data_IF_340524576988
#
_entry.id   IF_340524576988
#
_cell.length_a   1.000
_cell.length_b   1.000
_cell.length_c   1.000
_cell.angle_alpha   90.00
_cell.angle_beta   90.00
_cell.angle_gamma   90.00
#
_symmetry.space_group_name_H-M   'P 1'
#
loop_
_entity.id
_entity.type
_entity.pdbx_description
1 polymer ?
#
# COMPACT_ATOMS: atom_id res chain seq x y z
N UNK A 1 -49.81 14.23 -7.03
CA UNK A 1 -48.29 14.96 -7.40
C UNK A 1 -47.78 16.52 -6.90
N UNK A 2 -47.64 16.71 -5.49
CA UNK A 2 -46.93 17.56 -5.18
C UNK A 2 -45.52 17.81 -6.04
N UNK A 3 -45.83 19.26 -6.24
CA UNK A 3 -44.50 19.98 -7.34
C UNK A 3 -43.51 20.17 -6.26
N UNK A 4 -42.47 20.03 -5.90
CA UNK A 4 -41.12 20.36 -5.11
C UNK A 4 -41.46 21.85 -5.05
N UNK A 5 -40.70 22.35 -3.50
CA UNK A 5 -41.23 23.66 -3.52
C UNK A 5 -39.92 24.36 -4.34
N UNK A 6 -39.90 25.78 -4.44
CA UNK A 6 -39.26 26.69 -5.33
C UNK A 6 -38.10 26.83 -4.29
N UNK A 7 -38.35 26.58 -3.10
CA UNK A 7 -36.88 26.89 -2.15
C UNK A 7 -36.10 25.30 -2.61
N UNK A 8 -36.30 24.04 -2.92
CA UNK A 8 -35.76 23.32 -2.86
C UNK A 8 -35.13 22.97 -3.99
N UNK A 9 -35.61 23.53 -5.11
CA UNK A 9 -34.73 23.79 -6.52
C UNK A 9 -33.83 24.86 -6.57
N UNK A 10 -34.12 25.39 -5.37
CA UNK A 10 -32.71 26.43 -5.46
C UNK A 10 -31.63 26.04 -4.47
N UNK A 11 -31.76 25.08 -3.65
CA UNK A 11 -31.32 24.73 -2.41
C UNK A 11 -30.15 23.30 -3.66
N UNK A 12 -30.85 22.93 -4.27
CA UNK A 12 -30.13 21.54 -5.46
C UNK A 12 -29.62 22.27 -6.31
N UNK A 13 -29.97 23.44 -6.69
CA UNK A 13 -29.41 24.31 -7.81
C UNK A 13 -27.89 24.98 -7.42
N UNK A 14 -27.81 25.44 -5.67
CA UNK A 14 -26.90 25.42 -5.35
C UNK A 14 -25.59 25.35 -4.74
N UNK A 15 -26.05 23.45 -4.02
CA UNK A 15 -25.04 22.27 -4.35
C UNK A 15 -24.55 22.03 -5.51
N UNK A 16 -25.32 21.99 -6.58
CA UNK A 16 -24.74 21.69 -7.78
C UNK A 16 -23.63 22.40 -8.57
N UNK A 17 -23.66 23.77 -8.30
CA UNK A 17 -23.00 24.58 -8.46
C UNK A 17 -21.61 24.73 -7.39
N UNK A 18 -21.38 24.04 -6.26
CA UNK A 18 -20.44 23.55 -5.26
C UNK A 18 -19.71 22.50 -6.26
N UNK A 19 -20.07 21.81 -6.78
CA UNK A 19 -19.63 20.28 -7.15
C UNK A 19 -18.96 20.74 -8.68
N UNK A 20 -17.71 20.16 -8.46
CA UNK A 20 -16.60 20.48 -9.88
C UNK A 20 -16.95 18.97 -10.35
N UNK A 21 -17.79 19.15 -11.75
CA UNK A 21 -17.82 17.85 -12.73
C UNK A 21 -16.98 17.62 -13.87
N UNK A 22 -16.83 16.43 -14.37
CA UNK A 22 -15.62 16.19 -15.30
C UNK A 22 -16.66 16.74 -17.02
N UNK A 23 -17.70 16.46 -16.67
CA UNK A 23 -18.54 15.99 -18.11
C UNK A 23 -19.72 16.93 -18.00
N UNK A 24 -20.13 17.50 -19.01
CA UNK A 24 -21.30 18.48 -19.25
C UNK A 24 -22.57 17.71 -18.69
N UNK A 25 -22.66 16.44 -18.90
CA UNK A 25 -24.23 16.06 -18.89
C UNK A 25 -24.25 15.48 -17.03
N UNK A 26 -23.06 15.26 -16.58
CA UNK A 26 -22.86 14.73 -15.00
C UNK A 26 -24.03 15.75 -14.32
N UNK A 27 -24.03 17.03 -13.94
CA UNK A 27 -24.67 17.55 -13.38
C UNK A 27 -26.39 17.55 -13.55
N UNK A 28 -27.03 17.35 -14.93
CA UNK A 28 -27.90 16.74 -15.35
C UNK A 28 -28.46 15.85 -14.68
N UNK A 29 -27.82 14.73 -14.64
CA UNK A 29 -27.83 12.96 -13.79
C UNK A 29 -28.01 13.22 -12.57
N UNK A 30 -27.54 14.16 -12.17
CA UNK A 30 -27.03 13.92 -10.46
C UNK A 30 -28.71 14.85 -10.22
N UNK A 31 -28.79 16.08 -10.48
CA UNK A 31 -29.84 16.48 -10.26
C UNK A 31 -31.15 15.65 -10.17
N UNK A 32 -31.50 15.00 -11.82
CA UNK A 32 -32.42 13.87 -11.16
C UNK A 32 -32.45 13.07 -10.31
N UNK A 33 -31.17 12.68 -9.79
CA UNK A 33 -31.41 11.53 -9.17
C UNK A 33 -31.56 12.37 -7.29
N UNK A 34 -31.12 13.60 -7.07
CA UNK A 34 -31.10 14.31 -6.08
C UNK A 34 -32.65 14.93 -5.34
N UNK A 35 -33.30 15.23 -7.38
CA UNK A 35 -34.78 15.32 -7.00
C UNK A 35 -35.88 14.14 -6.79
N UNK A 36 -35.59 12.98 -7.43
CA UNK A 36 -36.03 11.53 -7.32
C UNK A 36 -35.99 11.47 -5.56
N UNK A 37 -34.98 11.68 -4.86
CA UNK A 37 -34.62 11.90 -3.54
C UNK A 37 -35.09 12.50 -2.65
N UNK A 38 -35.78 13.86 -3.15
CA UNK A 38 -36.34 14.54 -2.55
C UNK A 38 -37.51 14.72 -2.58
N UNK A 39 -37.88 13.91 -3.60
CA UNK A 39 -39.72 13.98 -3.77
C UNK A 39 -39.72 12.65 -3.09
N UNK A 40 -39.18 11.75 -3.13
CA UNK A 40 -39.15 10.56 -2.42
C UNK A 40 -39.40 11.04 -0.61
N UNK A 41 -38.65 11.95 -0.11
CA UNK A 41 -38.42 12.40 1.56
C UNK A 41 -39.71 13.55 1.53
N UNK A 42 -40.41 13.75 0.70
CA UNK A 42 -41.59 15.30 0.82
C UNK A 42 -42.89 14.21 0.70
N UNK A 43 -42.67 13.19 0.16
CA UNK A 43 -44.08 12.10 0.22
C UNK A 43 -44.00 10.96 1.40
N UNK A 44 -43.03 10.80 2.03
CA UNK A 44 -42.69 9.49 2.97
C UNK A 44 -42.10 10.24 4.32
N UNK A 45 -41.69 11.84 4.59
CA UNK A 45 -41.12 11.64 5.89
C UNK A 45 -42.72 12.96 6.72
N UNK A 46 -42.85 12.91 7.72
CA UNK A 46 -43.98 13.41 8.61
C UNK A 46 -43.40 15.00 8.36
N UNK A 47 -42.44 15.22 8.38
CA UNK A 47 -41.32 16.64 8.99
C UNK A 47 -40.69 17.13 7.68
N UNK A 48 -40.64 16.36 6.85
CA UNK A 48 -40.26 16.64 5.00
C UNK A 48 -38.74 16.58 5.46
N UNK A 49 -38.05 15.96 6.51
CA UNK A 49 -36.68 15.78 6.55
C UNK A 49 -36.12 14.55 6.82
N UNK A 50 -34.70 14.39 6.32
CA UNK A 50 -34.46 13.03 5.90
C UNK A 50 -34.11 12.40 7.10
N UNK A 51 -34.72 11.14 7.64
CA UNK A 51 -34.10 10.29 8.66
C UNK A 51 -33.46 8.91 8.00
N UNK A 52 -33.29 8.34 8.85
CA UNK A 52 -33.04 6.85 8.30
C UNK A 52 -33.55 6.11 8.31
N UNK A 53 -34.77 5.95 8.52
CA UNK A 53 -35.80 5.43 8.03
C UNK A 53 -36.27 5.06 6.59
N UNK A 54 -36.45 6.26 6.07
CA UNK A 54 -36.53 7.05 4.71
C UNK A 54 -35.45 6.96 3.71
N UNK A 55 -34.60 7.13 4.38
CA UNK A 55 -32.83 6.78 3.41
C UNK A 55 -33.57 5.49 3.18
N UNK A 56 -33.68 4.63 4.08
CA UNK A 56 -33.13 3.04 4.02
C UNK A 56 -34.29 1.98 2.73
N UNK A 57 -35.69 2.87 3.26
CA UNK A 57 -37.03 2.52 2.00
C UNK A 57 -36.48 3.28 0.59
N UNK A 58 -35.87 4.35 0.89
CA UNK A 58 -35.61 4.95 -0.85
C UNK A 58 -34.84 4.08 -1.56
N UNK A 59 -33.42 3.22 -0.97
CA UNK A 59 -32.64 2.97 -1.06
C UNK A 59 -33.32 1.38 -1.43
N UNK A 60 -34.29 0.63 -0.70
CA UNK A 60 -34.67 -0.51 -0.92
C UNK A 60 -35.49 -1.19 -2.41
N UNK A 61 -36.15 0.69 -2.09
CA UNK A 61 -37.51 0.79 -3.32
C UNK A 61 -36.53 1.02 -4.78
N UNK A 62 -35.43 1.61 -4.82
CA UNK A 62 -34.28 1.84 -6.21
C UNK A 62 -33.34 0.60 -6.39
N UNK A 63 -33.45 -0.36 -5.55
CA UNK A 63 -32.69 -1.35 -5.89
C UNK A 63 -33.47 -2.63 -6.21
N UNK A 64 -34.76 -2.22 -6.70
CA UNK A 64 -35.99 -3.29 -7.59
C UNK A 64 -35.41 -2.56 -8.55
N UNK A 65 -34.95 -2.03 -8.91
CA UNK A 65 -34.99 -0.81 -10.08
C UNK A 65 -33.08 -0.45 -10.91
N UNK A 66 -32.35 -0.81 -9.95
CA UNK A 66 -31.10 -0.54 -10.16
C UNK A 66 -29.90 -1.65 -9.74
N UNK A 67 -28.69 -1.73 -10.36
CA UNK A 67 -27.93 -2.69 -9.97
C UNK A 67 -27.66 -2.41 -8.71
N UNK A 68 -26.76 -2.61 -7.65
CA UNK A 68 -26.77 -2.43 -6.36
C UNK A 68 -25.19 -1.55 -6.64
N UNK A 69 -24.41 -1.32 -7.52
CA UNK A 69 -23.61 -0.47 -7.32
C UNK A 69 -23.94 1.10 -7.77
N UNK A 70 -24.95 0.95 -8.73
CA UNK A 70 -25.21 1.73 -9.24
C UNK A 70 -25.91 2.64 -7.54
N UNK A 71 -26.77 1.82 -6.59
CA UNK A 71 -27.45 2.33 -5.90
C UNK A 71 -26.16 2.91 -4.77
N UNK A 72 -25.65 1.89 -4.86
CA UNK A 72 -24.21 2.12 -3.90
C UNK A 72 -23.79 3.75 -4.77
N UNK A 73 -23.40 4.25 -5.94
CA UNK A 73 -22.81 5.26 -6.68
C UNK A 73 -23.80 6.20 -5.97
N UNK A 74 -25.39 6.27 -6.00
CA UNK A 74 -26.05 7.45 -5.77
C UNK A 74 -26.34 7.58 -4.40
N UNK A 75 -26.32 6.66 -3.88
CA UNK A 75 -26.25 7.16 -1.73
C UNK A 75 -25.09 7.82 -1.64
N UNK A 76 -23.37 7.39 -2.02
CA UNK A 76 -22.91 8.68 -1.99
C UNK A 76 -22.98 9.67 -2.37
N UNK A 77 -23.55 10.06 -3.24
CA UNK A 77 -24.29 11.48 -4.11
C UNK A 77 -25.57 12.12 -3.05
N UNK A 78 -26.18 11.36 -2.41
CA UNK A 78 -27.25 11.77 -1.31
C UNK A 78 -26.40 12.15 -0.14
N UNK A 79 -25.47 11.73 0.01
CA UNK A 79 -24.65 11.67 1.41
C UNK A 79 -23.80 12.78 1.76
N UNK A 80 -23.42 12.76 0.20
CA UNK A 80 -22.67 14.45 -0.22
C UNK A 80 -23.44 15.59 0.26
N UNK A 81 -25.22 15.65 -0.63
CA UNK A 81 -25.86 16.67 -0.30
C UNK A 81 -26.35 16.71 0.90
N UNK A 82 -26.53 15.46 1.49
CA UNK A 82 -27.13 15.88 3.13
C UNK A 82 -25.79 16.55 3.73
N UNK A 83 -24.67 15.94 3.95
CA UNK A 83 -23.87 16.68 4.58
C UNK A 83 -23.69 18.44 4.62
N UNK A 84 -23.65 18.72 2.67
CA UNK A 84 -23.54 19.73 2.30
C UNK A 84 -24.77 20.75 3.06
N UNK A 85 -25.93 19.94 3.33
CA UNK A 85 -27.19 20.52 3.90
C UNK A 85 -27.23 20.90 5.73
N UNK A 86 -26.52 20.06 6.12
CA UNK A 86 -26.13 20.02 7.39
C UNK A 86 -25.54 21.14 7.39
N UNK A 87 -24.09 21.16 7.00
CA UNK A 87 -23.34 22.57 7.13
C UNK A 87 -24.24 23.70 6.64
N UNK A 88 -24.82 23.66 5.98
CA UNK A 88 -25.19 25.00 5.62
C UNK A 88 -26.45 25.27 6.56
N UNK A 89 -26.88 24.21 7.75
CA UNK A 89 -27.68 24.86 8.30
C UNK A 89 -29.40 24.61 8.02
N UNK A 90 -29.70 23.45 7.09
CA UNK A 90 -30.79 23.48 5.90
C UNK A 90 -31.29 22.08 7.05
N UNK A 91 -30.56 21.07 7.24
CA UNK A 91 -31.01 20.11 7.97
C UNK A 91 -30.35 20.07 9.85
N UNK A 92 -30.82 19.48 10.82
CA UNK A 92 -30.07 19.27 12.43
C UNK A 92 -29.11 17.92 11.98
N UNK A 93 -29.61 17.15 11.68
CA UNK A 93 -28.69 16.09 11.23
C UNK A 93 -28.74 15.15 9.90
N UNK A 94 -27.73 14.61 9.48
CA UNK A 94 -27.38 13.58 8.44
C UNK A 94 -27.25 11.99 8.87
N UNK A 95 -27.96 11.34 8.86
CA UNK A 95 -28.29 10.05 8.92
C UNK A 95 -27.20 9.12 8.54
N UNK A 96 -26.29 9.64 7.30
CA UNK A 96 -25.70 8.78 7.30
C UNK A 96 -24.04 9.01 7.96
N UNK A 97 -24.30 10.29 8.34
CA UNK A 97 -22.91 11.01 10.08
C UNK A 97 -23.02 9.83 11.12
N UNK A 98 -24.25 9.31 11.37
CA UNK A 98 -24.62 8.43 12.52
C UNK A 98 -24.27 7.67 12.15
N UNK A 99 -24.50 6.67 10.90
CA UNK A 99 -24.05 5.33 10.64
C UNK A 99 -22.43 5.32 10.66
N UNK A 100 -21.67 6.51 9.99
CA UNK A 100 -20.58 6.53 9.90
C UNK A 100 -19.67 6.36 11.24
N UNK A 101 -19.96 7.13 12.50
CA UNK A 101 -19.98 7.31 13.71
C UNK A 101 -20.09 5.60 14.30
N UNK A 102 -21.15 5.11 14.28
CA UNK A 102 -21.60 4.00 14.99
C UNK A 102 -20.52 2.56 13.91
N UNK A 103 -20.57 2.32 12.77
CA UNK A 103 -20.29 1.24 11.89
C UNK A 103 -18.62 2.11 11.52
N UNK A 104 -18.52 3.14 11.60
CA UNK A 104 -16.91 3.27 11.09
C UNK A 104 -16.21 2.69 9.39
N UNK A 105 -17.54 2.69 8.69
CA UNK A 105 -17.42 1.81 7.75
C UNK A 105 -17.62 3.00 5.94
N UNK A 106 -17.16 2.72 5.03
CA UNK A 106 -17.59 3.69 4.17
C UNK A 106 -19.21 3.26 3.31
N UNK A 107 -19.84 4.76 2.80
CA UNK A 107 -21.29 4.37 2.54
C UNK A 107 -21.55 3.10 1.55
N UNK A 108 -20.64 2.60 1.06
CA UNK A 108 -20.77 0.98 0.18
C UNK A 108 -20.99 0.21 1.22
N UNK A 109 -20.04 0.02 2.06
CA UNK A 109 -20.39 -1.14 3.17
C UNK A 109 -21.73 -1.04 3.72
N UNK A 110 -22.42 0.02 4.50
CA UNK A 110 -23.62 0.62 5.04
C UNK A 110 -24.25 0.70 4.06
N UNK A 111 -24.49 0.69 2.82
CA UNK A 111 -25.37 0.41 1.81
C UNK A 111 -25.94 -0.75 1.53
N UNK A 112 -24.93 -1.43 1.41
CA UNK A 112 -25.38 -3.37 1.21
C UNK A 112 -25.26 -4.01 2.30
N UNK A 113 -24.87 -3.19 3.56
CA UNK A 113 -26.12 -3.73 5.05
C UNK A 113 -27.45 -3.25 4.99
N UNK A 114 -28.05 -2.14 4.89
CA UNK A 114 -29.25 -1.74 4.62
C UNK A 114 -30.46 -2.14 3.78
N UNK A 115 -29.66 -2.62 2.67
CA UNK A 115 -30.40 -3.64 1.58
C UNK A 115 -30.20 -5.12 1.65
N UNK A 116 -29.71 -5.61 2.99
CA UNK A 116 -29.92 -6.91 3.52
C UNK A 116 -31.16 -7.12 4.30
N UNK A 117 -31.61 -8.48 4.30
CA UNK A 117 -33.07 -8.99 4.62
C UNK A 117 -32.97 -8.65 5.99
N UNK A 118 -31.68 -9.22 6.76
CA UNK A 118 -30.98 -8.82 8.30
C UNK A 118 -30.50 -7.62 8.77
N UNK A 119 -31.05 -6.40 7.83
CA UNK A 119 -30.19 -5.01 8.30
C UNK A 119 -29.53 -5.03 9.60
N UNK A 120 -29.71 -5.62 10.82
CA UNK A 120 -29.59 -5.69 12.25
C UNK A 120 -27.86 -6.28 12.31
N UNK A 121 -28.24 -7.67 12.16
CA UNK A 121 -26.96 -8.31 11.90
C UNK A 121 -25.72 -7.80 11.04
N UNK A 122 -26.42 -7.41 9.72
CA UNK A 122 -25.50 -6.85 8.70
C UNK A 122 -24.60 -5.88 9.31
N UNK A 123 -25.51 -4.53 9.71
CA UNK A 123 -25.25 -3.38 10.40
C UNK A 123 -23.95 -3.88 11.24
N UNK A 124 -24.58 -4.52 12.32
CA UNK A 124 -23.42 -5.02 13.42
C UNK A 124 -22.29 -5.87 13.18
N UNK A 125 -21.86 -6.50 12.20
CA UNK A 125 -21.35 -6.82 11.03
C UNK A 125 -19.92 -5.70 11.12
N UNK A 126 -20.54 -4.84 11.14
CA UNK A 126 -19.72 -3.64 10.85
C UNK A 126 -19.27 -3.12 11.37
N UNK A 127 -19.67 -2.90 12.93
CA UNK A 127 -19.22 -2.23 13.94
C UNK A 127 -17.37 -2.32 14.32
N UNK A 128 -17.01 -1.19 14.41
CA UNK A 128 -15.24 -1.43 14.55
C UNK A 128 -14.99 -2.16 15.40
N UNK A 129 -14.30 -3.51 15.37
CA UNK A 129 -14.25 -4.88 16.32
C UNK A 129 -12.79 -3.70 17.43
N UNK A 130 -13.10 -3.95 18.75
CA UNK A 130 -12.05 -3.11 19.73
C UNK A 130 -10.70 -3.86 19.08
N UNK A 131 -9.71 -2.41 19.10
CA UNK A 131 -8.21 -3.04 18.93
C UNK A 131 -7.88 -3.83 20.50
N UNK A 132 -7.42 -4.87 20.46
CA UNK A 132 -7.27 -5.64 21.64
C UNK A 132 -8.28 -5.92 22.86
N UNK A 133 -9.47 -6.20 22.15
CA UNK A 133 -10.76 -6.11 23.33
C UNK A 133 -10.87 -7.56 23.32
N UNK A 134 -10.22 -8.94 22.84
CA UNK A 134 -10.01 -10.30 23.49
C UNK A 134 -10.17 -10.44 24.70
N UNK A 135 -10.25 -11.51 25.60
CA UNK A 135 -9.64 -11.44 26.59
C UNK A 135 -8.02 -11.45 27.17
N UNK A 136 -7.14 -12.12 25.79
CA UNK A 136 -5.73 -11.79 25.65
C UNK A 136 -5.17 -10.36 25.36
N UNK A 137 -6.44 -9.68 24.89
CA UNK A 137 -6.08 -8.03 24.42
C UNK A 137 -4.81 -7.33 25.22
N UNK A 138 -5.57 -6.96 26.41
CA UNK A 138 -4.93 -6.35 27.46
C UNK A 138 -2.89 -6.99 27.16
N UNK A 139 -2.85 -7.87 27.47
CA UNK A 139 -1.36 -8.63 27.59
C UNK A 139 -1.02 -8.19 26.00
N UNK A 140 -1.32 -8.21 25.20
CA UNK A 140 -0.78 -7.80 23.36
C UNK A 140 -0.78 -6.97 23.74
N UNK A 141 -1.81 -5.73 24.10
CA UNK A 141 -1.41 -4.31 24.03
C UNK A 141 -0.10 -4.06 24.98
N UNK A 142 -0.03 -4.60 26.44
CA UNK A 142 1.26 -4.17 27.05
C UNK A 142 2.78 -5.04 26.43
N UNK A 143 2.07 -5.81 25.56
CA UNK A 143 3.81 -5.99 24.64
C UNK A 143 3.87 -5.53 24.21
N UNK A 144 3.10 -5.11 22.94
CA UNK A 144 3.47 -4.16 22.04
C UNK A 144 3.55 -2.58 22.45
N UNK A 145 3.45 -2.26 23.71
CA UNK A 145 3.53 -1.42 24.02
C UNK A 145 5.38 -1.05 24.52
N UNK A 146 5.51 -2.16 25.42
CA UNK A 146 7.11 -2.81 25.40
C UNK A 146 7.94 -2.61 24.45
N UNK A 147 7.99 -3.36 23.80
CA UNK A 147 8.69 -3.43 22.33
C UNK A 147 8.70 -2.08 22.05
N UNK A 148 7.69 -1.07 21.82
CA UNK A 148 7.97 0.11 21.40
C UNK A 148 8.69 1.08 21.99
N UNK A 149 8.36 0.98 23.45
CA UNK A 149 9.44 1.89 24.74
C UNK A 149 10.96 1.18 24.00
N UNK A 150 11.09 -0.13 23.92
CA UNK A 150 12.60 -0.76 24.05
C UNK A 150 13.20 0.02 22.58
N UNK A 151 12.58 0.94 21.69
CA UNK A 151 12.75 1.83 20.62
C UNK A 151 12.40 0.75 19.11
N UNK A 152 11.48 -0.22 19.03
CA UNK A 152 11.01 -0.93 17.90
C UNK A 152 9.79 -0.42 17.84
N UNK A 153 9.99 -0.68 16.26
CA UNK A 153 8.57 -0.11 15.75
C UNK A 153 7.26 -0.56 15.66
N UNK A 154 7.63 -2.14 15.61
CA UNK A 154 6.87 -3.11 16.18
C UNK A 154 5.26 -3.33 14.99
N UNK A 155 4.96 -2.31 14.07
CA UNK A 155 4.00 -2.11 13.24
C UNK A 155 3.71 -4.00 12.57
N UNK A 156 4.48 -4.44 12.04
CA UNK A 156 4.16 -5.59 11.39
C UNK A 156 3.87 -7.08 13.03
N UNK A 157 4.18 -6.97 13.96
CA UNK A 157 3.87 -7.76 14.67
C UNK A 157 2.54 -7.21 15.18
N UNK A 158 2.44 -6.14 15.79
CA UNK A 158 0.77 -5.86 16.50
C UNK A 158 -0.14 -5.70 15.21
N UNK A 159 0.38 -5.52 13.91
CA UNK A 159 -1.08 -6.55 12.96
C UNK A 159 -1.14 -7.96 12.85
N UNK A 160 -0.31 -8.76 13.26
CA UNK A 160 -0.18 -9.95 13.37
C UNK A 160 -1.07 -10.62 14.71
N UNK A 161 -1.01 -9.46 15.78
CA UNK A 161 -1.21 -9.80 17.10
C UNK A 161 -2.89 -9.41 17.01
N UNK A 162 -3.60 -8.14 16.16
CA UNK A 162 -4.47 -7.67 16.34
C UNK A 162 -4.97 -9.01 15.69
N UNK A 163 -4.70 -9.62 14.21
CA UNK A 163 -5.44 -10.99 13.71
C UNK A 163 -5.82 -11.51 14.29
N UNK A 164 -5.05 -11.67 15.22
CA UNK A 164 -5.34 -13.01 16.51
C UNK A 164 -6.16 -12.52 17.65
N UNK A 165 -5.92 -11.37 17.66
CA UNK A 165 -6.70 -10.53 19.24
C UNK A 165 -8.61 -10.90 18.53
N UNK A 166 -8.69 -10.50 17.06
CA UNK A 166 -10.18 -10.39 15.98
C UNK A 166 -10.53 -11.91 16.48
N UNK A 167 -9.80 -12.82 16.25
CA UNK A 167 -10.11 -13.85 16.18
C UNK A 167 -10.56 -14.80 17.67
N UNK A 168 -9.97 -14.55 18.71
CA UNK A 168 -9.98 -14.80 19.71
C UNK A 168 -11.67 -13.35 20.33
N UNK A 169 -11.54 -12.47 19.78
CA UNK A 169 -12.94 -11.87 19.82
C UNK A 169 -14.52 -12.50 19.28
N UNK A 170 -13.83 -13.27 18.31
CA UNK A 170 -15.35 -13.94 17.47
C UNK A 170 -15.26 -14.98 17.81
N UNK A 171 -14.56 -15.96 19.18
CA UNK A 171 -14.53 -17.01 19.52
C UNK A 171 -14.21 -17.44 21.26
N UNK A 172 -15.40 -16.13 21.94
CA UNK A 172 -15.47 -16.41 23.23
C UNK A 172 -15.57 -17.89 24.12
N UNK A 173 -15.92 -18.23 23.64
CA UNK A 173 -15.74 -20.14 24.21
C UNK A 173 -14.21 -20.78 24.43
N UNK A 174 -13.31 -19.92 24.14
CA UNK A 174 -12.02 -20.48 23.90
C UNK A 174 -11.67 -19.90 25.26
N UNK A 175 -12.16 -19.12 26.28
CA UNK A 175 -11.60 -18.18 27.36
C UNK A 175 -11.21 -18.98 28.23
N UNK A 176 -9.84 -18.98 28.80
CA UNK A 176 -9.48 -19.84 29.41
C UNK A 176 -8.63 -21.16 29.35
N UNK A 177 -9.05 -21.30 27.61
CA UNK A 177 -8.13 -22.35 27.16
C UNK A 177 -6.74 -22.19 26.68
N UNK A 178 -5.51 -22.97 27.35
CA UNK A 178 -4.33 -22.68 26.93
C UNK A 178 -3.54 -22.39 25.82
N UNK A 179 -2.53 -21.17 25.99
CA UNK A 179 -2.20 -20.44 24.59
C UNK A 179 -1.88 -21.57 23.27
N UNK A 180 -1.43 -22.69 23.51
CA UNK A 180 -0.97 -23.59 22.30
C UNK A 180 -2.77 -24.31 22.21
N UNK A 181 -3.26 -24.56 22.46
CA UNK A 181 -5.12 -24.81 21.45
C UNK A 181 -5.32 -23.69 21.25
N UNK A 182 -5.23 -22.25 21.86
CA UNK A 182 -5.55 -21.14 21.08
C UNK A 182 -5.12 -20.90 19.77
N UNK A 183 -3.50 -21.50 19.60
CA UNK A 183 -3.29 -21.33 18.01
C UNK A 183 -3.34 -22.20 17.04
N UNK A 184 -3.17 -23.49 17.41
CA UNK A 184 -3.70 -24.67 16.85
C UNK A 184 -5.34 -24.31 16.64
N UNK A 185 -6.25 -23.59 17.13
CA UNK A 185 -7.54 -23.35 16.51
C UNK A 185 -7.70 -22.45 15.31
N UNK A 186 -6.68 -21.40 15.83
CA UNK A 186 -6.30 -20.34 15.00
C UNK A 186 -5.74 -21.07 13.97
N UNK A 187 -4.90 -21.62 14.03
CA UNK A 187 -4.27 -22.47 12.21
C UNK A 187 -4.98 -23.34 11.87
N UNK A 188 -6.13 -23.98 12.16
CA UNK A 188 -6.66 -25.31 11.90
C UNK A 188 -7.01 -24.72 10.45
N UNK A 189 -7.77 -24.14 9.72
CA UNK A 189 -7.96 -23.46 8.32
C UNK A 189 -7.16 -22.72 7.21
N UNK A 190 -6.06 -22.54 8.25
CA UNK A 190 -4.95 -22.17 7.54
C UNK A 190 -3.89 -22.86 6.73
N UNK A 191 -4.10 -23.11 5.49
CA UNK A 191 -3.24 -23.54 3.90
C UNK A 191 -1.84 -23.63 3.57
N UNK A 192 -1.25 -21.89 3.74
CA UNK A 192 -0.86 -21.04 3.35
C UNK A 192 0.33 -21.31 4.40
N UNK A 193 1.84 -22.03 4.01
CA UNK A 193 3.05 -21.80 4.79
C UNK A 193 3.28 -20.83 6.09
N UNK A 194 2.84 -19.37 5.01
CA UNK A 194 3.15 -18.38 5.62
C UNK A 194 2.19 -18.02 6.60
N UNK A 195 1.04 -18.47 7.05
CA UNK A 195 -0.23 -18.31 7.61
C UNK A 195 0.18 -18.84 8.76
N UNK A 196 0.86 -20.26 8.37
CA UNK A 196 1.43 -20.98 9.49
C UNK A 196 2.50 -20.67 10.53
N UNK A 197 3.35 -20.27 9.68
CA UNK A 197 4.54 -19.42 10.17
C UNK A 197 3.92 -18.09 11.33
N UNK A 198 2.95 -17.36 10.68
CA UNK A 198 2.46 -16.05 11.50
C UNK A 198 2.04 -17.25 12.68
N UNK A 199 1.46 -17.67 12.65
CA UNK A 199 0.22 -18.36 13.89
C UNK A 199 1.66 -18.93 15.17
N UNK A 200 2.73 -19.67 14.47
CA UNK A 200 3.52 -19.81 15.36
C UNK A 200 4.47 -18.91 16.11
N UNK A 201 4.83 -18.11 15.08
CA UNK A 201 5.31 -16.88 15.58
C UNK A 201 4.84 -16.05 16.85
N UNK A 202 3.21 -15.60 16.76
CA UNK A 202 2.62 -14.71 17.53
C UNK A 202 2.37 -16.34 18.78
N UNK A 203 2.46 -17.09 18.57
CA UNK A 203 2.30 -18.29 19.71
C UNK A 203 3.57 -18.08 20.54
N UNK A 204 4.72 -17.75 19.90
CA UNK A 204 5.95 -17.42 20.22
C UNK A 204 6.04 -16.28 21.03
N UNK A 205 5.55 -15.26 20.52
CA UNK A 205 5.93 -13.92 20.98
C UNK A 205 5.02 -13.78 22.25
N UNK A 206 3.40 -14.36 22.31
CA UNK A 206 2.79 -14.41 23.96
C UNK A 206 3.37 -15.43 24.53
N UNK A 207 3.79 -16.41 24.02
CA UNK A 207 4.08 -17.22 25.31
C UNK A 207 5.80 -16.99 26.14
N UNK A 208 6.72 -16.20 25.21
CA UNK A 208 7.41 -15.61 25.90
C UNK A 208 7.25 -14.19 26.71
N UNK A 209 6.66 -13.61 25.80
CA UNK A 209 5.73 -12.70 27.00
C UNK A 209 5.24 -13.11 28.41
N UNK A 210 4.35 -14.06 28.56
CA UNK A 210 4.25 -14.83 29.63
C UNK A 210 4.67 -15.74 30.35
N UNK A 211 5.73 -16.19 29.87
CA UNK A 211 7.17 -16.57 30.54
C UNK A 211 7.26 -16.20 31.29
N UNK A 212 7.66 -14.82 30.86
CA UNK A 212 8.43 -13.65 31.78
C UNK A 212 7.94 -12.73 32.61
N UNK A 213 6.75 -12.96 32.95
CA UNK A 213 6.14 -13.18 34.17
C UNK A 213 5.66 -14.44 35.13
N UNK A 214 5.70 -15.15 34.38
CA UNK A 214 5.61 -16.39 35.05
C UNK A 214 6.27 -17.05 34.28
N UNK A 215 7.70 -17.61 35.40
CA UNK A 215 8.57 -18.54 34.85
C UNK A 215 8.07 -20.24 34.17
N UNK A 216 6.94 -20.72 35.03
CA UNK A 216 6.58 -21.87 34.67
C UNK A 216 5.87 -22.13 34.02
N UNK A 217 5.47 -21.00 32.81
CA UNK A 217 4.69 -21.28 31.74
C UNK A 217 5.69 -21.72 30.37
N UNK A 218 5.82 -22.73 29.61
CA UNK A 218 6.41 -23.46 28.66
C UNK A 218 6.42 -21.68 27.87
N UNK A 219 7.85 -21.76 26.71
CA UNK A 219 7.88 -21.35 25.76
C UNK A 219 7.56 -21.83 24.34
N UNK A 220 6.34 -21.32 23.89
CA UNK A 220 5.88 -22.02 22.43
C UNK A 220 7.41 -21.78 21.44
N UNK A 221 8.17 -23.10 20.56
CA UNK A 221 9.05 -22.59 19.93
C UNK A 221 8.53 -22.39 18.67
N UNK A 222 9.27 -21.96 17.44
CA UNK A 222 8.72 -22.00 16.25
C UNK A 222 9.79 -22.74 15.12
N UNK A 223 8.81 -23.87 14.35
CA UNK A 223 9.81 -24.81 13.90
C UNK A 223 10.44 -24.29 13.21
N UNK A 224 11.81 -24.78 12.78
CA UNK A 224 13.06 -24.36 11.63
C UNK A 224 12.61 -25.02 10.52
N UNK A 225 12.22 -26.13 10.33
CA UNK A 225 11.01 -26.46 9.09
C UNK A 225 10.20 -25.47 8.70
N UNK A 226 9.31 -24.53 9.43
CA UNK A 226 8.26 -23.97 8.35
C UNK A 226 8.96 -22.96 7.98
N UNK A 227 10.11 -22.14 8.63
CA UNK A 227 10.99 -21.28 8.06
C UNK A 227 11.72 -21.58 6.65
N UNK A 228 12.25 -22.89 6.66
CA UNK A 228 12.36 -23.38 5.57
C UNK A 228 11.09 -23.89 4.45
N UNK A 229 9.93 -24.28 4.56
CA UNK A 229 8.86 -24.18 3.59
C UNK A 229 8.58 -23.03 3.44
N UNK A 230 8.36 -21.94 3.99
CA UNK A 230 8.27 -20.62 3.51
C UNK A 230 9.07 -20.07 2.49
N UNK A 231 10.82 -20.57 2.39
CA UNK A 231 11.82 -19.79 2.17
C UNK A 231 11.62 -20.65 0.41
N UNK A 232 10.90 -21.95 0.71
CA UNK A 232 11.05 -22.70 -0.67
C UNK A 232 9.86 -21.93 -1.56
N UNK A 233 9.25 -21.81 -0.92
CA UNK A 233 7.41 -20.75 -1.71
C UNK A 233 8.18 -18.96 -2.08
N UNK A 234 9.28 -18.41 -1.70
CA UNK A 234 9.40 -17.29 -1.94
C UNK A 234 9.72 -17.41 -3.82
N UNK A 235 8.92 -16.60 -4.36
CA UNK A 235 9.48 -16.19 -5.43
C UNK A 235 10.32 -15.84 -6.22
N UNK A 236 10.73 -16.80 -7.23
CA UNK A 236 12.28 -15.90 -7.34
C UNK A 236 12.41 -14.54 -8.02
N UNK A 237 12.87 -13.33 -7.70
CA UNK A 237 13.06 -12.29 -8.35
C UNK A 237 12.88 -12.85 -9.87
N UNK A 238 12.00 -11.41 -10.68
CA UNK A 238 12.31 -11.19 -12.18
C UNK A 238 13.12 -10.75 -12.04
N UNK A 239 13.73 -10.58 -13.41
CA UNK A 239 15.71 -9.84 -14.06
C UNK A 239 14.71 -9.27 -15.49
N UNK A 240 14.85 -7.54 -15.01
CA UNK A 240 14.22 -7.11 -16.06
C UNK A 240 15.39 -7.18 -17.79
N UNK A 241 15.00 -7.11 -18.80
CA UNK A 241 15.71 -6.83 -19.67
C UNK A 241 15.95 -5.14 -19.90
N UNK A 242 17.07 -4.75 -20.45
CA UNK A 242 17.14 -3.29 -20.97
C UNK A 242 16.06 -2.78 -21.69
N UNK A 243 15.23 -4.11 -22.79
CA UNK A 243 14.56 -3.27 -23.68
C UNK A 243 12.68 -3.37 -22.60
N UNK A 244 12.77 -4.39 -21.49
CA UNK A 244 11.87 -4.02 -20.81
C UNK A 244 11.65 -2.79 -19.91
N UNK A 245 12.93 -2.66 -19.31
CA UNK A 245 13.73 -0.65 -18.49
C UNK A 245 12.95 0.10 -19.44
N UNK A 246 13.48 -0.07 -20.63
CA UNK A 246 12.81 1.27 -21.78
C UNK A 246 11.41 1.31 -22.09
N UNK A 247 10.87 0.10 -22.41
CA UNK A 247 9.14 -0.38 -22.05
C UNK A 247 8.63 0.69 -21.19
N UNK A 248 9.50 0.04 -19.93
CA UNK A 248 8.63 0.61 -18.57
C UNK A 248 8.49 1.85 -18.48
N UNK A 249 9.49 2.31 -18.71
CA UNK A 249 9.92 4.13 -18.40
C UNK A 249 8.87 4.70 -19.72
N UNK A 250 9.13 4.60 -20.85
CA UNK A 250 8.08 4.84 -21.95
C UNK A 250 6.39 4.73 -21.67
N UNK A 251 6.39 3.51 -21.06
CA UNK A 251 4.59 3.45 -20.94
C UNK A 251 4.57 4.32 -19.44
N UNK A 252 5.30 4.55 -18.57
CA UNK A 252 5.20 5.58 -17.02
C UNK A 252 4.85 7.43 -17.72
N UNK A 253 5.93 7.37 -19.02
CA UNK A 253 5.87 9.03 -19.77
C UNK A 253 4.04 9.10 -20.12
N UNK A 254 4.12 8.17 -21.00
CA UNK A 254 2.87 7.90 -21.98
C UNK A 254 1.69 7.59 -21.15
N UNK A 255 2.07 7.59 -19.56
CA UNK A 255 0.78 7.34 -18.61
C UNK A 255 -0.68 8.25 -18.70
N UNK A 256 -1.81 7.80 -19.53
CA UNK A 256 -2.68 9.02 -19.35
C UNK A 256 -3.03 9.63 -17.91
N UNK A 257 -3.57 10.98 -17.65
CA UNK A 257 -3.50 11.45 -16.28
C UNK A 257 -4.12 12.43 -16.52
N UNK A 258 -4.83 12.95 -17.25
CA UNK A 258 -5.41 14.70 -17.42
C UNK A 258 -5.76 15.64 -16.53
N UNK A 259 -5.98 14.75 -15.33
CA UNK A 259 -6.08 14.86 -13.98
C UNK A 259 -5.10 15.89 -13.41
N UNK A 260 -3.74 15.25 -13.61
CA UNK A 260 -2.66 14.99 -12.67
C UNK A 260 -1.81 14.93 -13.70
N UNK A 261 -1.64 16.21 -14.19
CA UNK A 261 -0.47 16.46 -15.60
C UNK A 261 1.34 15.69 -14.78
N UNK A 262 1.70 16.27 -13.52
CA UNK A 262 2.78 15.90 -13.16
C UNK A 262 2.89 14.15 -13.05
N UNK A 263 1.57 13.33 -12.87
CA UNK A 263 2.01 11.94 -12.85
C UNK A 263 3.16 11.55 -13.36
N UNK A 264 2.74 11.46 -14.62
CA UNK A 264 3.40 10.61 -15.27
C UNK A 264 5.12 11.01 -15.21
N UNK A 265 5.66 12.08 -15.24
CA UNK A 265 6.75 12.41 -15.14
C UNK A 265 7.43 11.50 -13.31
N UNK A 266 6.68 12.20 -12.57
CA UNK A 266 6.48 11.37 -11.12
C UNK A 266 6.81 10.03 -11.09
N UNK A 267 5.96 9.37 -12.11
CA UNK A 267 5.77 7.76 -12.49
C UNK A 267 7.50 7.35 -12.67
N UNK A 268 7.71 8.30 -14.17
CA UNK A 268 8.87 7.79 -14.53
C UNK A 268 10.34 8.12 -13.58
N UNK A 269 10.29 9.18 -12.95
CA UNK A 269 11.31 9.82 -11.85
C UNK A 269 11.26 8.34 -10.96
N UNK A 270 10.23 7.94 -10.44
CA UNK A 270 10.26 6.94 -9.35
C UNK A 270 10.65 5.48 -9.94
N UNK A 271 10.79 5.28 -11.41
CA UNK A 271 11.33 3.82 -11.80
C UNK A 271 12.63 4.29 -11.91
N UNK A 272 13.14 5.33 -12.11
CA UNK A 272 14.55 5.57 -12.41
C UNK A 272 15.08 5.47 -11.48
N UNK A 273 14.46 6.07 -10.04
CA UNK A 273 15.14 5.90 -8.49
C UNK A 273 15.71 4.44 -8.01
N UNK A 274 13.95 3.87 -8.88
CA UNK A 274 13.92 2.32 -8.07
C UNK A 274 15.06 1.30 -9.04
N UNK A 275 15.17 1.96 -10.33
CA UNK A 275 16.03 0.76 -11.15
C UNK A 275 18.09 1.15 -10.83
N UNK A 276 18.09 2.86 -11.19
CA UNK A 276 19.44 3.02 -11.63
C UNK A 276 20.22 3.50 -9.48
N UNK A 277 19.03 3.90 -8.59
CA UNK A 277 19.81 3.79 -7.30
C UNK A 277 19.42 2.73 -6.19
N UNK A 278 18.23 1.93 -7.13
CA UNK A 278 18.15 0.94 -6.39
C UNK A 278 17.47 0.69 -5.00
N UNK A 279 16.69 2.16 -4.64
CA UNK A 279 15.54 2.84 -3.67
C UNK A 279 14.49 1.47 -3.21
N UNK A 280 13.82 1.38 -2.18
CA UNK A 280 12.88 0.18 -1.88
C UNK A 280 11.87 1.66 -2.66
N UNK A 281 10.94 1.40 -2.90
CA UNK A 281 9.63 1.88 -3.04
C UNK A 281 9.28 2.55 -1.42
N UNK A 282 9.21 1.96 -0.31
CA UNK A 282 8.79 3.27 0.87
C UNK A 282 9.77 4.06 0.80
N UNK A 283 11.17 3.87 0.28
CA UNK A 283 12.23 4.87 0.50
C UNK A 283 11.96 5.86 -0.77
N UNK A 284 11.49 5.46 -1.70
CA UNK A 284 11.22 6.40 -2.94
C UNK A 284 10.19 7.24 -2.39
N UNK A 285 8.72 6.60 -1.72
CA UNK A 285 7.01 7.49 -1.36
C UNK A 285 7.48 7.97 -0.61
N UNK A 286 8.26 7.67 0.38
CA UNK A 286 8.93 8.94 1.61
C UNK A 286 9.67 10.07 1.61
N UNK A 287 10.69 10.08 0.77
CA UNK A 287 11.41 11.36 0.12
C UNK A 287 10.63 12.82 0.38
N UNK A 288 11.13 13.80 1.13
CA UNK A 288 10.70 15.13 0.98
C UNK A 288 11.28 15.53 0.14
N UNK A 289 11.34 16.73 -0.27
CA UNK A 289 11.66 17.72 -1.36
C UNK A 289 13.13 18.18 -0.32
N UNK A 290 13.77 18.56 0.55
CA UNK A 290 14.68 18.79 1.46
C UNK A 290 15.56 17.41 1.46
N UNK A 291 15.08 16.46 1.01
CA UNK A 291 16.50 15.06 1.02
C UNK A 291 17.04 14.94 -0.50
N UNK A 292 16.96 16.00 -1.33
CA UNK A 292 17.43 16.09 -2.80
C UNK A 292 18.25 17.39 -2.70
N UNK A 293 19.75 16.92 -2.79
CA UNK A 293 20.49 17.83 -3.07
C UNK A 293 21.17 18.48 -4.14
N UNK A 294 20.57 18.43 -4.60
CA UNK A 294 20.35 18.99 -6.32
C UNK A 294 21.94 19.71 -6.57
N UNK A 295 23.05 20.27 -5.71
CA UNK A 295 24.09 20.75 -5.59
C UNK A 295 25.24 19.62 -5.69
N UNK A 296 24.98 18.72 -4.53
CA UNK A 296 26.10 17.75 -4.19
C UNK A 296 25.35 16.58 -5.03
N UNK A 297 24.31 16.32 -5.53
CA UNK A 297 24.36 14.86 -6.43
C UNK A 297 23.56 14.03 -5.58
N UNK A 298 23.40 14.41 -4.44
CA UNK A 298 23.02 13.37 -3.59
C UNK A 298 21.94 13.65 -3.22
N UNK A 299 20.73 12.51 -2.21
CA UNK A 299 19.29 12.31 -1.63
C UNK A 299 20.09 11.74 -0.36
N UNK A 300 19.38 11.94 0.61
CA UNK A 300 18.96 11.25 2.13
C UNK A 300 18.15 10.05 2.09
N UNK A 301 18.22 9.42 2.41
CA UNK A 301 17.07 8.77 3.06
C UNK A 301 17.15 7.96 4.28
N UNK A 302 16.20 9.08 4.78
CA UNK A 302 16.07 9.13 6.48
C UNK A 302 15.05 7.50 6.60
N UNK A 303 15.29 7.42 8.40
CA UNK A 303 14.41 6.32 9.00
C UNK A 303 13.96 5.12 7.93
N UNK A 304 15.13 4.26 7.48
CA UNK A 304 14.74 3.08 7.07
C UNK A 304 14.68 2.17 7.90
N UNK A 305 14.35 0.75 7.83
CA UNK A 305 13.85 -0.28 8.18
C UNK A 305 15.32 -0.48 9.26
N UNK A 306 15.03 -0.12 10.65
CA UNK A 306 15.98 -0.07 11.90
C UNK A 306 16.81 1.46 11.95
N UNK A 307 15.75 2.33 11.79
CA UNK A 307 15.75 3.75 12.47
C UNK A 307 17.63 4.29 11.50
N UNK A 308 18.15 3.32 10.46
CA UNK A 308 19.06 3.78 9.23
C UNK A 308 19.04 5.10 8.58
N UNK A 309 19.45 6.21 8.89
CA UNK A 309 19.56 6.85 7.48
C UNK A 309 20.96 6.55 6.63
N UNK A 310 20.69 7.26 5.21
CA UNK A 310 22.09 6.98 4.75
C UNK A 310 21.94 8.41 3.66
N UNK A 311 22.88 9.24 3.04
CA UNK A 311 23.20 9.96 2.18
C UNK A 311 23.94 8.69 0.97
N UNK A 312 22.91 9.05 -0.38
CA UNK A 312 23.57 8.31 -1.52
C UNK A 312 23.96 9.43 -2.63
N UNK A 313 25.22 9.13 -3.37
CA UNK A 313 25.16 10.05 -4.52
C UNK A 313 24.50 9.25 -5.54
N UNK A 314 24.00 9.84 -6.55
CA UNK A 314 23.40 9.84 -7.72
C UNK A 314 24.01 9.90 -9.13
N UNK A 315 24.08 8.97 -9.77
CA UNK A 315 24.17 9.58 -11.34
C UNK A 315 24.00 10.52 -12.17
N UNK A 316 24.64 11.27 -12.38
CA UNK A 316 24.12 12.56 -13.52
C UNK A 316 23.13 12.63 -14.17
N UNK A 317 22.82 11.73 -14.72
CA UNK A 317 21.41 11.03 -15.28
C UNK A 317 20.23 11.02 -14.30
N UNK A 318 20.50 10.55 -13.15
CA UNK A 318 19.78 10.24 -12.24
C UNK A 318 18.93 11.53 -11.61
N UNK A 319 20.54 12.60 -11.90
CA UNK A 319 19.61 13.97 -10.91
C UNK A 319 19.46 14.65 -12.11
N UNK A 320 19.63 14.37 -12.84
CA UNK A 320 18.84 15.46 -14.40
C UNK A 320 17.30 15.07 -14.32
N UNK A 321 17.09 13.90 -13.99
CA UNK A 321 15.53 13.06 -14.10
C UNK A 321 14.69 14.05 -12.71
N UNK A 322 15.73 13.95 -11.88
CA UNK A 322 14.89 14.58 -10.60
C UNK A 322 14.97 15.86 -10.91
N UNK A 323 16.00 16.41 -11.21
CA UNK A 323 15.67 17.83 -11.32
C UNK A 323 14.93 18.67 -12.16
N UNK A 324 14.49 18.03 -13.12
CA UNK A 324 13.41 18.26 -14.41
C UNK A 324 11.79 17.60 -13.83
N UNK A 325 12.19 16.87 -12.92
CA UNK A 325 11.09 16.90 -11.69
C UNK A 325 10.29 17.44 -10.98
N UNK A 326 11.71 18.18 -10.31
CA UNK A 326 11.73 19.17 -9.12
C UNK A 326 10.84 20.10 -9.50
N UNK A 327 11.71 21.19 -11.16
CA UNK A 327 11.41 22.22 -11.87
C UNK A 327 9.55 22.23 -12.35
N UNK A 328 9.14 21.34 -12.72
CA UNK A 328 8.03 20.49 -13.29
C UNK A 328 6.70 20.68 -11.38
N UNK A 329 7.49 19.83 -11.13
CA UNK A 329 6.84 19.92 -9.40
C UNK A 329 6.36 21.56 -8.80
N UNK A 330 7.16 22.78 -8.95
CA UNK A 330 6.95 23.73 -8.65
C UNK A 330 6.35 24.86 -9.71
N UNK A 331 6.47 24.33 -11.20
CA UNK A 331 5.40 24.85 -12.09
C UNK A 331 3.95 24.42 -11.61
N UNK A 332 3.37 23.72 -10.90
CA UNK A 332 2.11 22.65 -10.36
C UNK A 332 1.70 23.57 -9.15
N UNK A 333 2.77 24.82 -8.50
CA UNK A 333 2.09 25.39 -6.96
C UNK A 333 2.03 24.44 -6.46
N UNK A 334 2.81 23.18 -5.92
CA UNK A 334 3.28 22.39 -5.03
C UNK A 334 3.77 22.68 -3.96
N UNK A 335 3.56 22.62 -2.57
CA UNK A 335 4.32 23.24 -1.39
C UNK A 335 5.60 22.81 -1.89
N UNK A 336 6.40 24.15 -1.38
CA UNK A 336 8.02 24.08 -1.51
C UNK A 336 8.98 24.38 -0.32
N UNK A 337 8.09 23.65 0.76
CA UNK A 337 8.63 23.32 2.03
C UNK A 337 9.54 22.11 2.29
N UNK A 338 10.72 22.00 2.86
CA UNK A 338 11.59 21.18 3.16
C UNK A 338 11.26 20.18 3.52
N UNK A 339 9.76 19.85 4.28
CA UNK A 339 8.70 18.82 4.86
C UNK A 339 8.49 18.00 3.66
N UNK A 340 8.09 18.76 2.55
CA UNK A 340 6.71 18.25 1.90
C UNK A 340 6.98 16.79 1.06
N UNK A 341 5.93 16.42 0.56
CA UNK A 341 6.60 15.17 -0.21
C UNK A 341 7.14 15.28 -1.51
N UNK A 342 8.37 14.61 -1.91
CA UNK A 342 9.33 15.02 -3.08
C UNK A 342 8.00 14.52 -4.03
N UNK A 343 7.35 13.24 -4.01
CA UNK A 343 6.22 13.04 -4.92
C UNK A 343 5.07 13.72 -4.68
N UNK A 344 4.97 14.51 -5.06
CA UNK A 344 3.25 15.18 -4.97
C UNK A 344 2.04 14.81 -5.67
N UNK A 345 1.13 14.45 -5.42
CA UNK A 345 -0.41 14.03 -5.59
C UNK A 345 -0.87 14.91 -5.89
N UNK A 346 -1.43 16.05 -7.19
CA UNK A 346 -2.19 17.12 -7.46
C UNK A 346 -3.57 16.43 -7.48
N UNK A 347 -4.11 15.11 -7.41
CA UNK A 347 -5.05 14.97 -7.15
C UNK A 347 -6.19 15.21 -5.70
N UNK A 348 -4.77 15.01 -4.57
CA UNK A 348 -5.43 14.50 -3.12
C UNK A 348 -4.66 16.12 -2.61
N UNK A 349 -4.20 17.17 -3.26
CA UNK A 349 -3.11 18.25 -2.70
C UNK A 349 -2.01 17.39 -1.62
N UNK A 350 -1.43 16.36 -1.63
CA UNK A 350 -0.98 15.66 -0.74
C UNK A 350 0.31 14.61 -1.26
N UNK A 351 1.51 14.28 -0.35
CA UNK A 351 2.17 13.34 -1.06
C UNK A 351 1.13 11.85 -1.42
N UNK A 352 2.02 11.15 -2.03
CA UNK A 352 1.30 9.78 -2.63
C UNK A 352 1.55 8.74 -1.37
N UNK A 353 0.22 8.04 -1.56
CA UNK A 353 0.62 6.59 -0.43
C UNK A 353 1.28 5.59 -0.97
N UNK A 354 1.94 4.99 0.09
CA UNK A 354 2.29 3.78 -0.74
C UNK A 354 1.84 2.87 -1.66
N UNK A 355 0.09 2.45 -1.35
CA UNK A 355 -0.73 1.63 -1.94
C UNK A 355 -1.24 2.40 -3.01
N UNK A 356 -1.12 3.65 -3.10
CA UNK A 356 -1.67 4.57 -4.34
C UNK A 356 -0.68 4.39 -5.28
N UNK A 357 0.36 4.58 -5.16
CA UNK A 357 2.05 4.46 -6.13
C UNK A 357 2.11 2.87 -6.58
N UNK A 358 1.83 2.07 -5.52
CA UNK A 358 2.38 0.59 -5.40
C UNK A 358 0.81 0.04 -7.21
N UNK A 359 0.00 0.91 -6.76
CA UNK A 359 -1.38 0.86 -7.62
C UNK A 359 -1.01 1.35 -8.99
N UNK A 360 -0.65 2.30 -8.95
CA UNK A 360 0.00 3.03 -10.17
C UNK A 360 1.12 2.55 -11.22
N UNK A 361 2.14 1.97 -10.47
CA UNK A 361 2.86 1.36 -11.14
C UNK A 361 2.71 -0.31 -11.56
N UNK A 362 1.84 -0.68 -11.12
CA UNK A 362 1.37 -2.11 -11.78
C UNK A 362 0.75 -1.70 -13.05
N UNK A 363 0.12 -0.26 -13.17
CA UNK A 363 -0.79 -0.14 -14.36
C UNK A 363 0.35 0.03 -15.09
N UNK A 364 1.72 0.80 -14.88
CA UNK A 364 2.85 0.99 -15.61
C UNK A 364 3.62 -0.12 -15.89
N UNK A 365 3.40 -1.19 -15.33
CA UNK A 365 3.96 -2.60 -15.76
C UNK A 365 2.94 -3.40 -17.11
N UNK A 366 2.05 -3.20 -16.37
CA UNK A 366 0.59 -3.80 -17.69
C UNK A 366 0.44 -3.29 -18.57
N UNK A 367 0.58 -1.50 -18.50
CA UNK A 367 0.96 -1.14 -20.11
C UNK A 367 1.93 -1.12 -21.09
N UNK A 368 3.00 -1.20 -20.27
CA UNK A 368 4.09 -1.95 -21.20
C UNK A 368 4.40 -3.70 -21.39
N UNK A 369 3.12 -4.11 -21.34
CA UNK A 369 2.96 -5.65 -21.65
C UNK A 369 3.71 -6.75 -20.52
N UNK A 370 4.26 -6.40 -19.87
CA UNK A 370 5.07 -6.96 -18.57
C UNK A 370 4.56 -7.66 -17.60
N UNK A 371 2.97 -7.36 -17.24
CA UNK A 371 2.04 -7.80 -16.49
C UNK A 371 0.68 -8.00 -17.27
N UNK A 372 -0.19 -9.14 -16.93
CA UNK A 372 -1.41 -9.48 -17.31
C UNK A 372 -2.73 -8.02 -17.11
N UNK A 373 -3.83 -8.11 -17.35
CA UNK A 373 -4.49 -7.00 -16.93
C UNK A 373 -5.10 -7.11 -15.82
N UNK A 374 -5.32 -8.53 -15.40
CA UNK A 374 -5.72 -8.74 -13.76
C UNK A 374 -4.96 -9.46 -13.14
N UNK A 375 -5.38 -10.02 -11.78
CA UNK A 375 -4.14 -10.68 -10.90
C UNK A 375 -3.09 -10.29 -10.87
N UNK A 376 -2.14 -11.26 -10.06
CA UNK A 376 -0.93 -10.73 -9.27
C UNK A 376 0.33 -10.99 -9.73
N UNK A 377 0.20 -12.03 -11.24
CA UNK A 377 1.02 -12.71 -11.56
C UNK A 377 2.01 -11.79 -12.22
N UNK A 378 3.10 -11.87 -12.31
CA UNK A 378 4.11 -11.06 -13.43
C UNK A 378 4.91 -10.18 -12.71
N UNK A 379 6.01 -9.76 -12.98
CA UNK A 379 6.92 -8.94 -12.49
C UNK A 379 6.76 -8.04 -11.67
N UNK A 380 7.46 -7.51 -10.53
CA UNK A 380 7.01 -6.63 -9.41
C UNK A 380 8.05 -5.62 -9.57
N UNK A 381 7.74 -4.08 -8.88
CA UNK A 381 8.29 -3.29 -8.70
C UNK A 381 9.70 -3.69 -8.23
N UNK A 382 9.72 -3.91 -6.77
CA UNK A 382 10.76 -4.73 -6.20
C UNK A 382 12.01 -5.23 -7.25
N UNK A 383 11.47 -5.82 -7.70
CA UNK A 383 12.35 -6.80 -9.13
C UNK A 383 13.34 -5.78 -9.79
N UNK A 384 13.16 -4.46 -9.75
CA UNK A 384 13.79 -3.66 -10.49
C UNK A 384 15.24 -3.51 -9.93
N UNK A 385 15.05 -3.41 -8.58
CA UNK A 385 16.16 -3.45 -7.58
C UNK A 385 17.62 -4.52 -7.61
N UNK A 386 16.54 -5.62 -7.83
CA UNK A 386 17.50 -6.99 -8.34
C UNK A 386 18.11 -6.96 -9.87
N UNK A 387 17.62 -6.25 -10.35
CA UNK A 387 17.69 -6.04 -11.92
C UNK A 387 19.16 -5.05 -11.55
N UNK A 388 18.99 -4.30 -11.02
CA UNK A 388 20.65 -3.07 -10.61
C UNK A 388 21.07 -3.44 -10.30
N UNK A 389 20.98 -4.28 -9.07
CA UNK A 389 22.32 -5.08 -8.84
C UNK A 389 22.61 -6.06 -9.38
N UNK A 390 21.96 -7.02 -10.50
CA UNK A 390 22.65 -7.69 -11.33
C UNK A 390 23.27 -7.15 -12.62
N UNK A 391 22.54 -5.66 -12.77
CA UNK A 391 23.90 -4.92 -13.96
C UNK A 391 24.87 -4.45 -13.60
N UNK A 392 25.12 -3.97 -11.89
CA UNK A 392 25.88 -3.21 -11.10
C UNK A 392 27.02 -4.43 -11.06
N UNK A 393 27.00 -5.83 -10.98
CA UNK A 393 27.42 -6.90 -11.01
C UNK A 393 27.92 -7.56 -12.21
N UNK A 394 27.34 -7.87 -13.82
CA UNK A 394 27.98 -7.83 -14.73
C UNK A 394 29.03 -6.90 -15.07
N UNK A 395 28.72 -5.53 -14.63
CA UNK A 395 29.37 -4.05 -14.77
C UNK A 395 30.69 -4.36 -14.10
N UNK A 396 30.86 -4.77 -13.56
CA UNK A 396 32.15 -5.16 -12.57
C UNK A 396 33.25 -6.22 -13.11
N UNK A 397 32.40 -7.38 -14.01
CA UNK A 397 33.22 -8.38 -14.34
C UNK A 397 33.89 -7.70 -15.50
N UNK A 398 32.92 -7.50 -16.48
CA UNK A 398 33.29 -6.25 -17.71
C UNK A 398 34.49 -5.68 -17.30
N UNK A 399 34.45 -4.74 -16.54
CA UNK A 399 35.90 -3.86 -16.17
C UNK A 399 36.93 -4.65 -15.28
N UNK A 400 36.63 -5.99 -15.32
CA UNK A 400 38.12 -7.19 -14.56
C UNK A 400 38.03 -6.95 -13.04
N UNK A 401 36.79 -6.02 -12.25
CA UNK A 401 36.62 -5.50 -11.25
C UNK A 401 36.45 -6.92 -10.26
N UNK A 402 36.83 -7.27 -9.26
CA UNK A 402 36.38 -8.60 -8.25
C UNK A 402 35.21 -8.05 -7.63
N UNK A 403 33.95 -8.55 -7.97
CA UNK A 403 32.62 -8.29 -7.06
C UNK A 403 32.59 -8.37 -6.09
N UNK A 404 33.51 -9.59 -5.08
CA UNK A 404 33.19 -9.49 -3.76
C UNK A 404 33.81 -8.42 -3.26
N UNK A 405 34.95 -7.94 -3.59
CA UNK A 405 35.79 -6.92 -2.76
C UNK A 405 34.70 -5.49 -2.79
N UNK A 406 33.58 -5.18 -3.52
CA UNK A 406 32.36 -4.27 -3.92
C UNK A 406 31.28 -4.83 -3.49
N UNK A 407 31.03 -6.14 -3.13
CA UNK A 407 29.88 -5.95 -2.04
C UNK A 407 29.46 -5.62 -0.51
N UNK A 408 30.60 -5.47 0.25
CA UNK A 408 30.12 -4.48 1.20
C UNK A 408 29.74 -2.76 0.95
N UNK A 409 30.13 -2.48 0.11
CA UNK A 409 29.87 -1.07 -0.55
C UNK A 409 28.44 -1.17 -0.98
N UNK A 410 28.25 -2.49 -1.39
CA UNK A 410 26.73 -2.36 -2.29
C UNK A 410 25.73 -2.54 -1.48
N UNK A 411 26.36 -3.49 -0.31
CA UNK A 411 25.31 -3.25 0.94
C UNK A 411 25.01 -1.95 1.61
N UNK A 412 25.93 -1.34 1.83
CA UNK A 412 25.75 -0.30 2.49
C UNK A 412 25.20 0.73 1.66
N UNK A 413 25.46 0.67 0.06
CA UNK A 413 24.34 1.52 -0.29
C UNK A 413 23.35 1.09 -0.60
N UNK A 414 23.18 0.00 -0.13
CA UNK A 414 21.20 -0.44 -0.34
C UNK A 414 21.07 -0.25 0.98
N UNK A 415 21.52 0.05 1.83
CA UNK A 415 20.93 0.02 3.02
C UNK A 415 20.68 -1.37 3.53
N UNK A 416 21.51 -2.63 3.59
CA UNK A 416 21.14 -4.08 4.22
C UNK A 416 21.79 -3.98 6.01
N UNK A 417 21.50 -4.85 6.22
CA UNK A 417 22.02 -4.49 7.79
C UNK A 417 23.03 -5.96 7.47
N UNK A 418 23.13 -6.74 6.57
CA UNK A 418 24.05 -7.68 6.36
C UNK A 418 24.62 -7.90 5.05
N UNK A 419 25.52 -8.30 4.74
CA UNK A 419 26.14 -8.80 3.19
C UNK A 419 25.24 -9.64 2.40
N UNK A 420 24.84 -10.84 3.97
CA UNK A 420 24.12 -12.24 3.33
C UNK A 420 22.79 -11.37 2.69
N UNK A 421 21.95 -10.46 2.85
CA UNK A 421 20.47 -9.68 2.48
C UNK A 421 20.72 -9.20 0.84
N UNK A 422 22.63 -9.29 0.81
CA UNK A 422 23.02 -8.45 -0.73
C UNK A 422 23.01 -9.89 -1.42
N UNK A 423 23.39 -10.86 -0.55
CA UNK A 423 24.03 -12.28 -1.49
C UNK A 423 22.31 -13.18 -2.61
N UNK A 424 21.39 -12.70 -1.62
CA UNK A 424 20.29 -13.14 -2.25
C UNK A 424 19.77 -12.08 -3.60
N UNK A 425 20.75 -11.18 -3.48
CA UNK A 425 20.63 -10.39 -5.97
C UNK A 425 21.57 -11.44 -6.39
N UNK A 426 22.24 -11.79 -6.23
CA UNK A 426 23.24 -13.16 -6.83
C UNK A 426 22.57 -14.15 -7.09
N UNK A 427 21.38 -14.10 -7.19
CA UNK A 427 20.92 -15.11 -8.22
C UNK A 427 22.00 -15.28 -9.76
N UNK A 428 21.94 -16.24 -9.40
CA UNK A 428 23.04 -17.03 -10.70
C UNK A 428 22.18 -17.52 -11.98
N UNK A 429 22.62 -15.29 -12.53
CA UNK A 429 22.05 -15.81 -14.05
C UNK A 429 22.69 -16.45 -15.07
N UNK A 430 22.13 -16.93 -16.26
CA UNK A 430 23.24 -17.29 -17.11
C UNK A 430 24.21 -16.33 -17.88
N UNK A 431 23.78 -15.18 -17.73
CA UNK A 431 24.50 -13.90 -18.44
C UNK A 431 25.94 -14.03 -17.27
N UNK A 432 25.42 -14.07 -15.95
CA UNK A 432 26.32 -13.46 -14.99
C UNK A 432 27.61 -14.54 -14.66
N UNK A 433 27.27 -15.88 -15.17
CA UNK A 433 27.65 -17.23 -15.30
C UNK A 433 28.52 -17.24 -16.42
N UNK A 434 28.27 -16.63 -17.38
CA UNK A 434 28.86 -16.47 -19.01
C UNK A 434 30.31 -15.55 -18.38
N UNK A 435 29.51 -14.56 -17.90
CA UNK A 435 31.10 -13.29 -17.26
C UNK A 435 31.76 -13.96 -16.29
N UNK A 436 31.31 -14.93 -15.49
CA UNK A 436 32.16 -15.62 -14.70
C UNK A 436 33.22 -16.31 -15.11
N UNK A 437 32.49 -17.28 -16.44
CA UNK A 437 33.64 -18.37 -16.78
C UNK A 437 34.18 -17.81 -17.66
N UNK A 438 34.39 -16.58 -18.30
CA UNK A 438 35.22 -15.68 -18.90
C UNK A 438 35.98 -15.13 -18.56
N UNK A 439 36.02 -15.07 -17.13
CA UNK A 439 36.81 -14.25 -16.61
C UNK A 439 37.66 -15.24 -16.39
N UNK A 440 37.15 -16.66 -15.34
CA UNK A 440 37.96 -17.88 -15.32
C UNK A 440 38.88 -18.43 -15.99
N UNK A 441 38.73 -18.51 -17.23
CA UNK A 441 39.41 -18.73 -18.94
C UNK A 441 40.41 -17.95 -18.88
N UNK A 442 40.12 -16.66 -18.86
CA UNK A 442 41.22 -15.58 -18.94
C UNK A 442 42.38 -15.67 -17.90
N UNK A 443 41.65 -16.11 -17.00
CA UNK A 443 43.06 -15.90 -16.19
C UNK A 443 43.61 -17.23 -16.12
N UNK A 444 43.56 -18.45 -16.24
CA UNK A 444 43.76 -19.69 -16.08
C UNK A 444 44.73 -20.05 -17.66
N UNK A 445 44.05 -18.81 -18.83
CA UNK A 445 45.05 -18.86 -19.99
C UNK A 445 46.04 -18.21 -19.58
N UNK A 446 46.05 -17.09 -18.63
CA UNK A 446 47.53 -16.29 -18.45
C UNK A 446 48.07 -17.13 -17.26
N UNK A 447 48.19 -18.07 -16.47
CA UNK A 447 48.78 -18.60 -15.48
C UNK A 447 49.47 -19.44 -16.18
N UNK A 448 48.66 -20.84 -17.11
CA UNK A 448 49.29 -21.60 -18.05
C UNK A 448 50.37 -21.10 -18.89
N UNK A 449 50.02 -19.64 -19.34
CA UNK A 449 51.22 -19.07 -19.90
C UNK A 449 52.46 -18.57 -19.61
N UNK A 450 52.26 -18.13 -18.47
CA UNK A 450 53.60 -17.96 -17.22
C UNK A 450 54.06 -18.87 -16.63
N UNK A 451 53.47 -20.24 -16.90
CA UNK A 451 54.26 -21.58 -16.76
C UNK A 451 55.05 -22.14 -18.07
N UNK A 452 54.67 -22.11 -18.83
CA UNK A 452 55.30 -22.42 -19.98
C UNK A 452 56.51 -21.60 -20.97
N UNK A 453 57.10 -20.67 -20.20
CA UNK A 453 58.90 -20.25 -20.47
C UNK A 453 59.58 -20.86 -19.69
N UNK A 454 60.55 -21.97 -20.23
CA UNK A 454 61.62 -22.39 -19.92
C UNK A 454 62.07 -20.99 -20.05
N UNK A 455 63.26 -20.39 -18.96
CA UNK A 455 64.67 -19.92 -19.28
C UNK A 455 65.82 -20.46 -20.36
#
# INVERSE_FOLDING_TARGET
MRRSSPADAKTLQCFLQTQRFRHQKTPTVYGCVLRDFQCFVVKHAADELPCLSIVQQWLRERSLQWPVHMVCHRARLIERFLEWQQAAGVIPTNPFAELHRDYGQSTTAIVRALLNEDVEAALQRLSPVPRFGSFLGQRMHEYVTQMRSLGYRYDVHERQLLRFDRFLQGHAELTGAPLPKLIEVWSTNRTSPQHLLEAQEVGHLLSKAMHRLDPSLAMLPVGADMYRRVRQQHRRPYLYTEEEIKRILQAALSFPSPKAPLRPLGLYTMLVLAYCAGLRMGEIVGLALGDVHLQDETIDIRETKFFKSRRLPLAPSVMEALKHYVTARQATGAPTSAESGLFWNQRCADRYSYGGVSNLLIQVLRRAGLKPTRGRVGPRIHDLRHAMVGARMRQWYRDGINPQSRLPYLATYLGHKDIKSTLVYLSITPELLQEASARFRKIGAQTLRSEGDPQ
#
